data_IF_164498612521
#
_entry.id   IF_164498612521
#
_cell.length_a   1.000
_cell.length_b   1.000
_cell.length_c   1.000
_cell.angle_alpha   90.00
_cell.angle_beta   90.00
_cell.angle_gamma   90.00
#
_symmetry.space_group_name_H-M   'P 1'
#
loop_
_entity.id
_entity.type
_entity.pdbx_description
1 polymer ?
#
# COMPACT_ATOMS: atom_id res chain seq x y z
N UNK A 1 14.05 -4.41 3.84
CA UNK A 1 13.66 -3.47 4.64
C UNK A 1 13.81 -3.38 5.64
N UNK A 2 13.08 -4.04 6.55
CA UNK A 2 13.33 -4.79 7.83
C UNK A 2 14.70 -4.71 8.67
N UNK A 3 15.14 -5.10 7.87
CA UNK A 3 17.16 -5.60 8.43
C UNK A 3 17.38 -4.73 8.02
N UNK A 4 17.48 -3.45 7.43
CA UNK A 4 17.91 -1.73 6.98
C UNK A 4 17.23 -0.80 7.57
N UNK A 5 16.44 -1.00 8.14
CA UNK A 5 15.14 0.25 8.95
C UNK A 5 14.96 -0.62 10.26
N UNK A 6 15.34 -0.34 11.22
CA UNK A 6 15.07 -1.11 12.48
C UNK A 6 13.27 -0.48 13.08
N UNK A 7 12.56 -1.48 13.23
CA UNK A 7 11.06 -0.75 13.56
C UNK A 7 9.88 -0.72 12.39
N UNK A 8 10.46 -0.71 10.87
CA UNK A 8 9.69 -0.89 10.26
C UNK A 8 8.67 -2.46 10.00
N UNK A 9 7.53 -1.97 9.12
CA UNK A 9 6.78 -3.69 9.14
C UNK A 9 6.51 -3.48 7.74
N UNK A 10 6.73 -4.12 7.02
CA UNK A 10 6.35 -4.66 5.63
C UNK A 10 4.70 -5.82 5.72
N UNK A 11 3.92 -5.69 4.76
CA UNK A 11 2.75 -5.92 4.56
C UNK A 11 2.36 -6.14 3.09
N UNK A 12 2.59 -6.93 3.19
CA UNK A 12 2.67 -7.79 1.49
C UNK A 12 1.15 -7.82 1.51
N UNK A 13 0.85 -8.04 0.21
CA UNK A 13 -0.39 -8.47 -0.04
C UNK A 13 -0.46 -9.39 -1.39
N UNK A 14 -0.79 -10.78 -1.35
CA UNK A 14 -0.36 -11.61 -2.37
C UNK A 14 -0.84 -11.39 -3.59
N UNK A 15 -2.12 -10.74 -4.00
CA UNK A 15 -2.96 -11.25 -5.34
C UNK A 15 -2.48 -9.78 -5.94
N UNK A 16 -2.54 -9.98 -7.10
CA UNK A 16 -2.30 -9.08 -8.72
C UNK A 16 -4.06 -8.53 -8.58
N UNK A 17 -4.21 -9.19 -10.01
CA UNK A 17 -5.17 -9.32 -11.03
C UNK A 17 -6.65 -9.74 -10.56
N UNK A 18 -5.91 -10.88 -9.94
CA UNK A 18 -7.85 -11.79 -9.08
C UNK A 18 -8.56 -11.36 -8.05
N UNK A 19 -8.65 -9.93 -7.95
CA UNK A 19 -9.74 -9.82 -7.09
C UNK A 19 -10.75 -8.89 -7.38
N UNK A 20 -11.99 -9.10 -7.18
CA UNK A 20 -13.30 -8.81 -7.48
C UNK A 20 -14.28 -8.41 -6.38
N UNK A 21 -14.95 -7.74 -6.99
CA UNK A 21 -15.69 -6.86 -5.33
C UNK A 21 -15.31 -7.25 -4.18
N UNK A 22 -16.23 -7.84 -2.99
CA UNK A 22 -15.62 -7.92 -1.74
C UNK A 22 -14.59 -8.24 -1.45
N UNK A 23 -14.01 -9.27 -2.29
CA UNK A 23 -12.32 -9.86 -1.72
C UNK A 23 -11.56 -8.35 -1.87
N UNK A 24 -11.55 -7.71 -2.99
CA UNK A 24 -11.11 -6.21 -3.05
C UNK A 24 -11.13 -5.53 -2.32
N UNK A 25 -12.27 -5.48 -1.77
CA UNK A 25 -12.86 -4.19 -0.85
C UNK A 25 -12.30 -4.40 0.16
N UNK A 26 -12.50 -5.80 0.62
CA UNK A 26 -11.69 -6.25 2.47
C UNK A 26 -10.22 -6.13 2.12
N UNK A 27 -9.47 -6.28 0.98
CA UNK A 27 -8.39 -6.17 0.94
C UNK A 27 -7.60 -4.46 1.24
N UNK A 28 -7.98 -4.23 0.54
CA UNK A 28 -8.30 -2.42 0.54
C UNK A 28 -8.35 -2.03 1.88
N UNK A 29 -9.67 -2.07 2.78
CA UNK A 29 -10.03 -1.85 3.63
C UNK A 29 -8.66 -2.43 4.66
N UNK A 30 -8.37 -3.30 4.50
CA UNK A 30 -7.30 -4.08 5.59
C UNK A 30 -5.86 -2.89 5.19
N UNK A 31 -5.60 -2.66 4.46
CA UNK A 31 -4.59 -2.41 3.80
C UNK A 31 -4.66 -0.60 4.20
N UNK A 32 -5.73 0.03 4.47
CA UNK A 32 -5.70 1.35 4.41
C UNK A 32 -5.80 1.13 5.71
N UNK A 33 -6.87 0.41 6.47
CA UNK A 33 -6.84 0.38 8.21
C UNK A 33 -5.78 0.31 9.60
N UNK A 34 -4.67 -0.53 8.58
CA UNK A 34 -3.40 -0.46 8.89
C UNK A 34 -2.52 0.54 8.86
N UNK A 35 -2.51 1.26 7.21
CA UNK A 35 -1.39 2.60 7.57
C UNK A 35 -2.21 3.59 8.70
N UNK A 36 -3.61 3.60 8.72
CA UNK A 36 -4.41 5.01 9.83
C UNK A 36 -4.24 4.42 10.87
N UNK A 37 -3.56 3.13 11.34
CA UNK A 37 -3.31 2.79 12.73
C UNK A 37 -2.09 4.09 13.12
N UNK A 38 -2.25 4.75 14.49
CA UNK A 38 -1.90 5.37 15.42
C UNK A 38 -0.42 5.23 16.18
N UNK A 39 -0.55 3.92 15.74
CA UNK A 39 1.52 3.07 15.80
C UNK A 39 2.15 3.24 14.72
N UNK A 40 1.57 4.00 13.42
CA UNK A 40 2.63 3.74 12.37
C UNK A 40 2.78 5.53 11.87
N UNK A 41 4.44 5.56 11.98
CA UNK A 41 4.55 7.25 12.05
C UNK A 41 4.63 7.54 10.57
N UNK A 42 4.99 7.06 9.54
CA UNK A 42 5.12 6.73 7.89
C UNK A 42 4.45 5.71 7.57
N UNK A 43 3.88 6.38 6.10
CA UNK A 43 3.40 4.72 4.83
C UNK A 43 3.96 5.18 3.99
N UNK A 44 4.77 3.83 2.94
CA UNK A 44 5.45 3.59 1.67
C UNK A 44 4.52 2.39 1.02
N UNK A 45 3.71 3.25 0.50
CA UNK A 45 2.59 2.02 -0.58
C UNK A 45 3.57 2.23 -1.81
N UNK A 46 3.28 0.74 -2.12
CA UNK A 46 4.30 -0.02 -3.20
C UNK A 46 3.40 -0.33 -4.47
N UNK A 47 3.35 -0.46 -5.45
CA UNK A 47 2.69 -1.07 -6.45
C UNK A 47 3.23 -1.79 -7.46
N UNK A 48 2.93 -2.90 -7.90
CA UNK A 48 3.19 -3.18 -9.14
C UNK A 48 2.95 -2.25 -10.53
N UNK A 49 1.47 -1.69 -10.47
CA UNK A 49 1.06 -0.63 -11.68
C UNK A 49 0.03 -1.44 -12.61
N UNK A 50 -0.17 -2.39 -12.43
CA UNK A 50 -1.17 -3.37 -13.68
C UNK A 50 -2.13 -4.00 -12.56
N UNK A 51 -2.44 -4.11 -10.96
CA UNK A 51 -2.87 -4.58 -10.17
C UNK A 51 -4.22 -3.97 -10.11
N UNK A 52 -5.36 -4.82 -9.88
CA UNK A 52 -7.08 -4.41 -9.83
C UNK A 52 -7.10 -3.12 -8.37
N UNK A 53 -6.20 -2.98 -7.50
CA UNK A 53 -6.10 -2.32 -6.43
C UNK A 53 -5.76 -0.72 -6.71
N UNK A 54 -6.21 -0.10 -7.02
CA UNK A 54 -6.02 1.41 -6.36
C UNK A 54 -4.92 1.61 -5.37
N UNK A 55 -3.57 1.48 -5.68
CA UNK A 55 -2.44 1.99 -4.91
C UNK A 55 -2.64 3.93 -4.51
N UNK A 56 -2.61 4.41 -5.35
CA UNK A 56 -3.07 5.45 -5.33
C UNK A 56 -3.91 6.20 -4.65
N UNK A 57 -5.13 5.48 -4.55
CA UNK A 57 -6.43 5.66 -3.48
C UNK A 57 -6.06 5.17 -2.08
N UNK A 58 -5.80 4.65 -1.87
CA UNK A 58 -4.77 3.85 -0.26
C UNK A 58 -3.68 4.88 0.27
N UNK A 59 -3.19 5.46 -0.69
CA UNK A 59 -2.59 6.54 -0.08
C UNK A 59 -3.20 7.66 0.28
N UNK A 60 -3.78 8.09 -0.86
CA UNK A 60 -4.76 9.24 -0.36
C UNK A 60 -5.70 9.30 0.90
N UNK A 61 -6.49 8.20 1.15
CA UNK A 61 -7.31 7.63 2.10
C UNK A 61 -6.28 7.71 3.55
N UNK A 62 -4.62 7.50 3.42
CA UNK A 62 -4.14 7.20 4.30
C UNK A 62 -3.75 8.89 4.77
N UNK A 63 -3.29 9.26 3.72
CA UNK A 63 -3.17 10.75 3.88
C UNK A 63 -3.90 11.67 5.18
N UNK A 64 -5.19 10.91 4.58
CA UNK A 64 -6.13 12.49 5.67
C UNK A 64 -5.90 12.06 7.44
N UNK A 65 -4.81 11.16 7.91
CA UNK A 65 -4.67 11.21 8.79
C UNK A 65 -3.75 11.80 9.49
N UNK A 66 -2.98 12.95 8.28
CA UNK A 66 -1.83 13.46 8.39
C UNK A 66 -0.40 13.21 9.03
N UNK A 67 -0.68 11.92 8.41
CA UNK A 67 1.19 11.22 8.58
C UNK A 67 1.50 11.22 6.91
N UNK A 68 3.13 10.90 7.07
CA UNK A 68 3.93 11.22 5.78
C UNK A 68 2.99 9.79 5.21
N UNK A 69 2.60 9.73 4.02
CA UNK A 69 2.58 8.65 3.10
C UNK A 69 3.14 9.03 1.77
N UNK A 70 4.07 8.03 1.05
CA UNK A 70 4.53 7.88 -0.33
C UNK A 70 3.92 6.92 -0.78
N UNK A 71 3.78 7.41 -2.19
CA UNK A 71 3.39 6.18 -2.70
C UNK A 71 4.45 6.01 -4.33
N UNK A 72 4.94 4.88 -4.39
CA UNK A 72 5.80 4.76 -5.72
C UNK A 72 5.12 3.35 -6.50
N UNK A 73 5.23 3.40 -7.85
CA UNK A 73 5.03 2.43 -8.47
C UNK A 73 5.77 1.66 -9.48
N UNK A 74 5.93 0.41 -9.24
CA UNK A 74 7.30 -0.38 -9.73
C UNK A 74 7.41 -0.27 -11.59
N UNK A 75 6.44 0.40 -12.23
CA UNK A 75 5.98 -0.02 -13.80
C UNK A 75 6.52 1.67 -14.09
N UNK A 76 6.01 2.61 -13.53
CA UNK A 76 6.30 4.03 -13.47
C UNK A 76 8.23 4.40 -13.31
N UNK A 77 8.51 3.78 -12.20
CA UNK A 77 9.80 3.65 -12.32
C UNK A 77 10.84 3.06 -12.97
N UNK A 78 10.59 2.62 -14.34
CA UNK A 78 10.89 1.50 -15.31
C UNK A 78 11.23 0.26 -14.51
N UNK A 79 10.57 -0.30 -13.29
CA UNK A 79 10.84 -2.09 -13.62
C UNK A 79 9.86 -2.94 -14.91
N UNK A 80 10.08 -4.21 -14.79
CA UNK A 80 9.29 -4.73 -15.45
C UNK A 80 7.50 -4.89 -15.35
N UNK A 81 7.34 -4.79 -16.99
CA UNK A 81 6.06 -5.00 -17.52
C UNK A 81 5.23 -6.47 -17.25
#
# INVERSE_FOLDING_TARGET
MQQQIPGSVAIPHQHGCSQVGEDKERTHKVLVGMGKNPNVGAVLVVSLGCEVMNAEQIRDEIAETGKPVVWIDIQDEGGSV
#
